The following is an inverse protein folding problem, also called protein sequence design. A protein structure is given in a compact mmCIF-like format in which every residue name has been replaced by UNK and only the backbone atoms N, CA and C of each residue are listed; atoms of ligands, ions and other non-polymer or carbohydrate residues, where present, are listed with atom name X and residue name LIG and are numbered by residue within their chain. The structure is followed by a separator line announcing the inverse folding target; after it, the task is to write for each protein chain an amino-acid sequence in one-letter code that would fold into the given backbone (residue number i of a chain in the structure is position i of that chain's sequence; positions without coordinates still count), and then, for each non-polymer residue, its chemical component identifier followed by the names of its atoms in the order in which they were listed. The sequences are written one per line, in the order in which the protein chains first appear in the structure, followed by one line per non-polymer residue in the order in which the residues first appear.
data_IF_735338750857
#
_entry.id   IF_735338750857
#
_cell.length_a   1.000
_cell.length_b   1.000
_cell.length_c   1.000
_cell.angle_alpha   90.00
_cell.angle_beta   90.00
_cell.angle_gamma   90.00
#
_symmetry.space_group_name_H-M   'P 1'
#
loop_
_entity.id
_entity.type
_entity.pdbx_description
1 polymer ?
#
# COMPACT_ATOMS: atom_id res chain seq x y z
N UNK A 1 29.26 44.42 -32.23
CA UNK A 1 29.13 43.11 -31.55
C UNK A 1 27.79 42.62 -30.80
N UNK A 2 26.61 43.33 -30.42
CA UNK A 2 25.67 43.01 -29.57
C UNK A 2 24.85 41.73 -29.99
N UNK A 3 24.41 41.39 -31.32
CA UNK A 3 23.51 40.34 -31.68
C UNK A 3 23.69 39.16 -31.16
N UNK A 4 24.80 38.57 -31.02
CA UNK A 4 24.64 37.13 -30.73
C UNK A 4 24.13 36.64 -28.90
N UNK A 5 24.47 37.54 -28.03
CA UNK A 5 23.93 37.78 -26.27
C UNK A 5 21.97 37.39 -26.53
N UNK A 6 21.65 38.30 -27.41
CA UNK A 6 20.12 37.79 -27.11
C UNK A 6 19.55 36.99 -27.80
N UNK A 7 20.38 36.23 -28.75
CA UNK A 7 19.55 34.85 -29.04
C UNK A 7 19.85 33.86 -28.26
N UNK A 8 21.15 33.96 -27.24
CA UNK A 8 21.40 33.14 -26.09
C UNK A 8 19.91 32.78 -25.25
N UNK A 9 20.26 34.11 -24.86
CA UNK A 9 19.55 34.05 -23.60
C UNK A 9 17.66 34.02 -24.13
N UNK A 10 16.71 34.22 -25.45
CA UNK A 10 15.98 33.41 -26.23
C UNK A 10 15.95 32.09 -25.72
N UNK A 11 17.05 31.39 -26.42
CA UNK A 11 16.82 30.03 -26.60
C UNK A 11 17.18 29.44 -24.96
N UNK A 12 17.74 29.91 -24.05
CA UNK A 12 17.56 29.85 -22.71
C UNK A 12 16.57 29.71 -22.04
N UNK A 13 15.62 30.82 -22.59
CA UNK A 13 13.80 31.10 -21.89
C UNK A 13 13.23 29.86 -22.48
N UNK A 14 13.56 29.69 -23.69
CA UNK A 14 12.46 28.63 -24.51
C UNK A 14 12.83 27.17 -23.65
N UNK A 15 13.95 26.77 -23.75
CA UNK A 15 14.31 25.49 -22.87
C UNK A 15 13.69 25.25 -21.35
N UNK A 16 13.29 26.19 -20.88
CA UNK A 16 13.25 26.37 -19.25
C UNK A 16 11.50 26.22 -19.34
N UNK A 17 10.99 27.15 -20.69
CA UNK A 17 9.49 27.06 -20.55
C UNK A 17 8.93 25.67 -21.19
N UNK A 18 9.90 24.92 -21.92
CA UNK A 18 9.42 23.17 -22.72
C UNK A 18 9.41 22.54 -21.27
N UNK A 19 11.00 22.24 -20.09
CA UNK A 19 10.66 21.54 -19.34
C UNK A 19 9.65 21.57 -18.33
N UNK A 20 9.07 22.56 -17.83
CA UNK A 20 8.15 22.73 -17.09
C UNK A 20 6.26 21.92 -18.07
N UNK A 21 6.28 21.75 -18.87
CA UNK A 21 5.25 21.19 -19.89
C UNK A 21 4.87 19.62 -19.58
N UNK A 22 5.91 18.83 -18.94
CA UNK A 22 5.58 17.21 -18.88
C UNK A 22 5.23 16.94 -17.44
N UNK A 23 5.02 17.74 -16.63
CA UNK A 23 4.23 17.57 -15.13
C UNK A 23 2.90 16.93 -15.79
N UNK A 24 2.90 15.30 -15.82
CA UNK A 24 1.27 14.46 -16.28
C UNK A 24 0.33 15.34 -15.52
N UNK A 25 -0.67 15.50 -15.92
CA UNK A 25 -1.87 15.49 -14.82
C UNK A 25 -1.92 14.87 -14.27
N UNK A 26 -2.47 15.45 -13.05
CA UNK A 26 -2.85 13.74 -11.63
C UNK A 26 -3.79 13.55 -12.31
N UNK A 27 -3.90 12.00 -12.33
CA UNK A 27 -5.00 11.59 -12.68
C UNK A 27 -6.29 11.45 -11.69
N UNK A 28 -7.46 11.71 -12.34
CA UNK A 28 -8.51 11.56 -11.00
C UNK A 28 -9.04 10.40 -10.78
N UNK A 29 -9.56 10.33 -9.09
CA UNK A 29 -10.47 9.35 -8.85
C UNK A 29 -11.67 8.84 -9.72
N UNK A 30 -11.35 7.30 -9.48
CA UNK A 30 -12.50 6.66 -10.08
C UNK A 30 -12.70 5.71 -9.33
N UNK A 31 -14.26 5.49 -8.88
CA UNK A 31 -14.95 4.54 -8.05
C UNK A 31 -15.28 3.09 -8.88
N UNK A 32 -15.04 1.97 -8.83
CA UNK A 32 -15.13 1.13 -9.23
C UNK A 32 -15.89 0.60 -7.95
N UNK A 33 -17.64 0.18 -8.35
CA UNK A 33 -18.37 -0.73 -7.55
C UNK A 33 -18.80 -1.79 -8.08
N UNK A 34 -19.16 -2.80 -6.79
CA UNK A 34 -19.83 -4.22 -7.20
C UNK A 34 -18.52 -4.65 -7.85
N UNK A 35 -17.30 -4.57 -7.40
CA UNK A 35 -16.03 -5.30 -7.84
C UNK A 35 -16.09 -6.94 -6.87
N UNK A 36 -15.50 -7.74 -7.50
CA UNK A 36 -15.28 -8.76 -6.79
C UNK A 36 -14.31 -9.61 -6.64
N UNK A 37 -14.05 -10.42 -5.31
CA UNK A 37 -12.30 -10.58 -5.24
C UNK A 37 -12.29 -12.01 -6.14
N UNK A 38 -10.68 -12.22 -6.84
CA UNK A 38 -10.55 -13.09 -7.61
C UNK A 38 -9.52 -13.92 -7.22
N UNK A 39 -9.77 -15.30 -7.31
CA UNK A 39 -8.60 -16.49 -6.56
C UNK A 39 -7.67 -15.86 -7.48
N UNK A 40 -6.45 -16.21 -7.26
CA UNK A 40 -5.04 -15.81 -7.69
C UNK A 40 -3.92 -16.45 -6.51
N UNK A 41 -3.17 -17.51 -7.45
CA UNK A 41 -2.23 -17.62 -6.68
C UNK A 41 -0.42 -17.14 -6.25
N UNK A 42 -0.89 -15.56 -6.54
CA UNK A 42 0.18 -14.48 -6.05
C UNK A 42 -0.79 -13.42 -5.23
N UNK A 43 -2.17 -13.66 -4.61
CA UNK A 43 -2.59 -12.96 -3.77
C UNK A 43 -2.16 -12.74 -2.41
N UNK A 44 -2.36 -11.77 -1.98
CA UNK A 44 -1.48 -11.75 -0.53
C UNK A 44 -2.84 -10.48 0.12
N UNK A 45 -2.09 -10.26 1.56
CA UNK A 45 -2.89 -9.12 2.29
C UNK A 45 -3.07 -8.10 2.05
N UNK A 46 -2.12 -7.44 1.14
CA UNK A 46 -1.86 -6.01 0.62
C UNK A 46 -2.61 -5.82 -1.32
N UNK A 47 -2.19 -7.30 -1.65
CA UNK A 47 -2.06 -7.39 -3.53
C UNK A 47 -2.98 -8.47 -3.38
N UNK A 48 -3.92 -8.16 -4.42
CA UNK A 48 -4.68 -9.22 -4.93
C UNK A 48 -5.94 -9.14 -6.01
N UNK A 49 -6.00 -9.97 -6.65
CA UNK A 49 -6.72 -9.77 -8.36
C UNK A 49 -8.46 -9.74 -7.92
N UNK A 50 -8.74 -8.35 -8.73
CA UNK A 50 -10.28 -8.34 -8.68
C UNK A 50 -10.97 -8.77 -10.13
N UNK A 51 -12.32 -8.69 -10.11
CA UNK A 51 -13.16 -8.36 -11.26
C UNK A 51 -13.96 -7.10 -11.07
N UNK A 52 -14.14 -6.07 -11.28
CA UNK A 52 -14.84 -5.34 -11.53
C UNK A 52 -15.47 -5.07 -13.00
N UNK A 53 -17.30 -5.09 -13.25
CA UNK A 53 -17.60 -5.49 -14.77
C UNK A 53 -17.04 -6.35 -15.24
N UNK A 54 -16.19 -6.25 -16.64
CA UNK A 54 -15.71 -6.58 -17.23
C UNK A 54 -14.26 -6.89 -17.55
N UNK A 55 -13.65 -5.67 -16.62
CA UNK A 55 -11.95 -5.54 -16.35
C UNK A 55 -11.55 -6.30 -15.00
N UNK A 56 -10.74 -7.01 -14.99
CA UNK A 56 -9.44 -7.83 -14.21
C UNK A 56 -8.86 -6.98 -14.09
N UNK A 57 -8.10 -6.85 -12.76
CA UNK A 57 -6.73 -6.36 -12.47
C UNK A 57 -6.25 -6.74 -11.24
N UNK A 58 -4.69 -6.33 -10.86
CA UNK A 58 -4.17 -6.40 -9.85
C UNK A 58 -4.59 -5.59 -9.09
N UNK A 59 -5.54 -5.05 -7.59
CA UNK A 59 -4.98 -4.14 -6.40
C UNK A 59 -3.86 -3.94 -6.03
N UNK A 60 -3.08 -3.11 -5.59
CA UNK A 60 -2.11 -2.66 -4.26
C UNK A 60 -2.95 -2.20 -3.40
N UNK A 61 -3.14 -1.60 -2.38
CA UNK A 61 -3.10 -1.52 -1.59
C UNK A 61 -2.13 0.03 -1.16
N UNK A 62 -2.94 1.01 -1.10
CA UNK A 62 -2.45 2.17 -0.78
C UNK A 62 -1.90 1.92 1.05
N UNK A 63 -0.75 2.90 1.62
CA UNK A 63 -0.50 3.08 2.81
C UNK A 63 0.01 1.81 3.81
N UNK A 64 -0.35 0.58 3.24
CA UNK A 64 0.10 -0.82 4.01
C UNK A 64 0.57 -1.53 3.25
N UNK A 65 1.72 -2.76 4.35
CA UNK A 65 2.28 -3.47 3.71
C UNK A 65 1.69 -4.77 4.41
N UNK A 66 1.28 -5.85 4.05
CA UNK A 66 1.15 -7.05 4.89
C UNK A 66 2.16 -7.75 4.69
N UNK A 67 2.04 -8.82 5.13
CA UNK A 67 3.76 -9.96 5.45
C UNK A 67 3.44 -10.76 4.07
N UNK A 68 4.82 -11.16 3.69
CA UNK A 68 4.75 -11.68 2.61
C UNK A 68 4.00 -13.57 2.79
N UNK A 69 3.80 -14.26 2.19
CA UNK A 69 3.10 -15.34 2.22
C UNK A 69 4.42 -16.39 2.17
N UNK A 70 5.17 -16.39 1.79
CA UNK A 70 6.03 -17.33 1.25
C UNK A 70 7.97 -16.65 0.84
N UNK A 71 8.50 -17.38 0.42
CA UNK A 71 10.39 -16.75 0.96
C UNK A 71 10.56 -16.46 -0.78
N UNK A 72 9.27 -16.22 -1.92
CA UNK A 72 9.85 -15.60 -3.19
C UNK A 72 10.79 -14.17 -2.85
N UNK A 73 10.77 -13.86 -1.90
CA UNK A 73 11.60 -12.31 -1.94
C UNK A 73 11.90 -12.33 -0.19
N UNK A 74 13.31 -13.08 -0.33
CA UNK A 74 13.71 -13.94 1.19
C UNK A 74 13.96 -12.22 2.04
N UNK A 75 14.64 -11.17 1.28
CA UNK A 75 14.92 -9.89 1.82
C UNK A 75 13.83 -9.08 2.39
N UNK A 76 12.48 -9.11 1.86
CA UNK A 76 11.69 -8.84 1.90
C UNK A 76 11.08 -8.96 3.04
N UNK A 77 10.61 -10.70 3.62
CA UNK A 77 10.31 -11.39 4.39
C UNK A 77 10.58 -11.34 5.39
N UNK A 78 12.66 -10.87 5.13
CA UNK A 78 13.53 -10.77 6.49
C UNK A 78 13.16 -9.24 7.08
N UNK A 79 13.07 -8.42 6.12
CA UNK A 79 13.11 -6.71 6.81
C UNK A 79 11.43 -6.87 7.33
N UNK A 80 10.71 -7.67 7.19
CA UNK A 80 9.17 -7.81 8.05
C UNK A 80 9.00 -8.07 9.25
N UNK A 81 9.80 -9.42 9.11
CA UNK A 81 10.33 -10.00 10.45
C UNK A 81 11.04 -9.22 11.53
N UNK A 82 11.84 -8.33 11.07
CA UNK A 82 12.82 -7.78 11.68
C UNK A 82 11.75 -6.66 12.05
N UNK A 83 10.94 -6.21 11.63
CA UNK A 83 10.03 -4.95 12.08
C UNK A 83 9.13 -5.40 13.05
N UNK A 84 8.59 -6.48 12.49
CA UNK A 84 7.48 -6.88 13.78
C UNK A 84 8.19 -7.50 15.16
N UNK A 85 9.10 -8.11 15.02
CA UNK A 85 10.23 -8.96 15.74
C UNK A 85 9.77 -10.37 15.83
N UNK A 86 9.63 -11.36 15.07
CA UNK A 86 9.22 -12.08 14.70
C UNK A 86 10.20 -13.08 14.03
N UNK A 87 10.17 -14.37 13.57
CA UNK A 87 10.84 -15.28 13.09
C UNK A 87 10.30 -14.91 11.50
N UNK A 88 10.88 -15.50 10.85
CA UNK A 88 10.19 -15.70 9.20
C UNK A 88 9.46 -16.43 8.95
N UNK A 89 9.18 -17.56 9.78
CA UNK A 89 8.20 -18.56 9.35
C UNK A 89 6.55 -17.54 10.42
N UNK A 90 7.06 -16.81 11.60
CA UNK A 90 5.77 -16.35 11.85
C UNK A 90 5.12 -15.43 10.95
N UNK A 91 6.28 -14.33 10.44
CA UNK A 91 5.76 -13.74 9.80
C UNK A 91 5.28 -14.15 7.90
N UNK A 92 5.80 -15.37 7.52
CA UNK A 92 5.10 -15.69 6.52
C UNK A 92 3.80 -16.40 6.99
N UNK A 93 2.90 -16.69 8.31
CA UNK A 93 2.12 -17.68 9.31
C UNK A 93 1.17 -15.79 8.81
N UNK A 94 1.69 -14.75 9.73
CA UNK A 94 1.06 -13.94 9.33
C UNK A 94 0.36 -13.63 8.01
N UNK A 95 1.61 -13.27 7.37
CA UNK A 95 1.14 -13.00 5.54
C UNK A 95 0.26 -13.85 5.00
N UNK A 96 -0.16 -15.02 5.76
CA UNK A 96 -1.05 -15.84 4.99
C UNK A 96 -2.98 -15.48 5.63
N UNK A 97 -2.21 -16.03 6.95
CA UNK A 97 -3.41 -14.83 8.22
C UNK A 97 -4.30 -13.90 7.33
N UNK A 98 -3.24 -12.96 6.98
CA UNK A 98 -4.02 -11.70 6.16
C UNK A 98 -4.69 -11.76 4.83
N UNK A 99 -3.90 -12.45 3.65
CA UNK A 99 -4.76 -13.03 2.78
C UNK A 99 -5.65 -13.50 3.20
N UNK A 100 -6.02 -14.85 3.70
CA UNK A 100 -7.54 -15.67 3.84
C UNK A 100 -8.37 -14.49 4.49
N UNK A 101 -7.94 -13.47 5.79
CA UNK A 101 -8.46 -12.19 5.87
C UNK A 101 -9.43 -11.34 4.87
N UNK A 102 -8.45 -11.00 4.07
CA UNK A 102 -9.16 -10.48 3.10
C UNK A 102 -9.89 -10.99 1.74
N UNK A 103 -9.66 -12.23 1.28
CA UNK A 103 -10.49 -13.53 0.83
C UNK A 103 -12.02 -13.05 1.88
N UNK A 104 -12.04 -13.30 2.75
CA UNK A 104 -13.37 -13.54 3.88
C UNK A 104 -13.70 -12.10 3.86
N UNK A 105 -12.99 -11.15 4.18
CA UNK A 105 -13.65 -9.73 3.77
C UNK A 105 -14.40 -8.89 2.76
N UNK A 106 -13.62 -9.85 1.74
CA UNK A 106 -14.01 -9.27 0.36
C UNK A 106 -14.98 -10.30 -0.52
N UNK A 107 -15.72 -11.63 0.16
CA UNK A 107 -16.89 -12.14 -0.56
C UNK A 107 -17.72 -11.58 -1.09
N UNK A 108 -18.33 -10.48 -0.33
CA UNK A 108 -19.07 -9.89 -1.15
C UNK A 108 -18.52 -8.47 -1.59
N UNK A 109 -19.98 -7.95 -2.42
CA UNK A 109 -18.95 -7.27 -3.39
C UNK A 109 -18.93 -5.83 -2.19
N UNK A 110 -17.56 -5.27 -3.19
CA UNK A 110 -16.98 -3.99 -2.77
C UNK A 110 -16.84 -2.69 -4.01
N UNK A 111 -16.08 -2.13 -2.99
CA UNK A 111 -15.80 -0.58 -3.51
C UNK A 111 -14.31 -0.70 -3.62
N UNK A 112 -13.97 0.11 -4.98
CA UNK A 112 -12.71 0.38 -5.24
C UNK A 112 -12.58 2.08 -5.83
N UNK A 113 -11.62 2.50 -4.79
CA UNK A 113 -10.80 3.94 -5.98
C UNK A 113 -9.61 3.98 -5.99
N UNK A 114 -9.48 4.17 -7.30
CA UNK A 114 -8.48 4.70 -8.07
C UNK A 114 -8.17 5.41 -9.00
N UNK A 115 -6.43 5.80 -9.28
CA UNK A 115 -6.50 6.83 -10.12
C UNK A 115 -5.72 5.94 -11.17
N UNK A 116 -5.73 4.22 -11.09
CA UNK A 116 -4.94 3.67 -11.97
C UNK A 116 -3.50 4.31 -12.16
N UNK A 117 -3.29 4.07 -11.05
CA UNK A 117 -1.49 4.87 -10.82
C UNK A 117 -1.10 3.34 -10.68
N UNK A 118 0.27 3.17 -11.76
CA UNK A 118 0.59 2.23 -11.91
C UNK A 118 1.66 1.24 -10.62
N UNK A 119 1.18 0.30 -10.12
CA UNK A 119 2.02 -0.30 -8.83
C UNK A 119 3.14 -1.12 -9.29
N UNK A 120 4.19 -0.44 -9.72
CA UNK A 120 5.10 -1.37 -10.25
C UNK A 120 5.45 -3.10 -9.66
N UNK A 121 5.84 -3.82 -10.06
CA UNK A 121 6.14 -5.20 -10.06
C UNK A 121 6.71 -6.07 -11.01
N UNK A 122 6.69 -7.41 -10.73
CA UNK A 122 7.30 -8.13 -11.87
C UNK A 122 5.81 -8.73 -12.63
N UNK A 123 4.50 -8.10 -12.39
CA UNK A 123 3.37 -8.91 -12.77
C UNK A 123 3.20 -8.56 -14.08
N UNK A 124 3.04 -9.20 -14.91
CA UNK A 124 2.86 -9.03 -16.26
C UNK A 124 1.16 -8.30 -16.72
N UNK A 125 0.19 -8.57 -15.85
CA UNK A 125 -0.93 -8.04 -15.36
C UNK A 125 -0.77 -6.45 -14.80
N UNK A 126 -2.04 -5.66 -15.44
CA UNK A 126 -2.55 -4.10 -14.91
C UNK A 126 -2.28 -4.59 -13.47
N UNK A 127 -1.44 -3.93 -12.33
CA UNK A 127 -1.41 -3.92 -11.16
C UNK A 127 -1.84 -2.30 -10.90
N UNK A 128 -2.85 -1.92 -10.26
CA UNK A 128 -2.86 -0.51 -9.62
C UNK A 128 -2.93 -0.46 -7.95
N UNK A 129 -2.74 0.71 -7.78
CA UNK A 129 -2.63 1.37 -6.60
C UNK A 129 -4.29 1.56 -6.42
N UNK A 130 -5.04 1.40 -5.06
CA UNK A 130 -5.97 1.78 -4.36
C UNK A 130 -6.52 1.71 -3.15
N UNK A 131 -7.59 2.53 -3.12
CA UNK A 131 -8.20 2.55 -1.52
C UNK A 131 -9.77 1.31 -2.02
N UNK A 132 -9.46 0.25 -0.59
CA UNK A 132 -10.99 -0.79 -0.87
C UNK A 132 -11.76 -0.54 0.19
N UNK A 133 -12.81 -0.09 -0.17
CA UNK A 133 -14.31 -0.21 1.31
C UNK A 133 -15.22 -1.16 1.43
N UNK A 134 -15.12 -2.12 2.29
CA UNK A 134 -15.68 -2.79 2.12
C UNK A 134 -17.12 -3.04 3.59
N UNK A 135 -18.18 -2.49 2.85
CA UNK A 135 -19.20 -2.21 3.74
C UNK A 135 -19.01 -0.96 5.00
N UNK A 136 -18.39 0.25 3.92
CA UNK A 136 -18.15 1.31 4.35
C UNK A 136 -17.20 2.05 5.03
N UNK A 137 -15.99 0.45 5.60
CA UNK A 137 -14.50 0.70 6.06
C UNK A 137 -13.61 0.57 5.37
N UNK A 138 -12.69 1.06 5.71
CA UNK A 138 -11.68 0.81 4.70
C UNK A 138 -10.94 -0.85 5.07
N UNK A 139 -10.75 -0.71 3.74
CA UNK A 139 -9.66 -2.37 3.97
C UNK A 139 -8.57 -2.29 4.80
N UNK A 140 -7.72 -1.06 4.74
CA UNK A 140 -6.22 -0.72 4.95
C UNK A 140 -6.86 -0.81 6.13
N UNK A 141 -7.08 0.26 6.95
CA UNK A 141 -7.59 0.12 7.98
C UNK A 141 -7.95 -0.76 9.32
N UNK A 142 -8.77 -1.89 8.89
CA UNK A 142 -8.92 -3.31 9.57
C UNK A 142 -7.84 -4.13 9.10
N UNK A 143 -6.97 -4.42 8.47
CA UNK A 143 -6.18 -5.02 8.02
C UNK A 143 -5.04 -4.48 9.49
N UNK A 144 -4.64 -3.15 9.37
CA UNK A 144 -3.76 -2.66 10.50
C UNK A 144 -4.02 -2.93 11.67
N UNK A 145 -5.53 -2.59 11.83
CA UNK A 145 -6.66 -2.31 13.19
C UNK A 145 -6.02 -4.21 13.95
N UNK A 146 -6.03 -5.28 12.78
CA UNK A 146 -6.00 -5.90 13.25
C UNK A 146 -4.54 -7.03 13.38
N UNK A 147 -3.57 -5.92 13.47
CA UNK A 147 -1.89 -6.38 13.34
C UNK A 147 -1.78 -7.55 11.88
N UNK A 148 -2.73 -7.01 10.73
CA UNK A 148 -2.14 -8.12 9.61
C UNK A 148 -1.76 -7.41 8.55
N UNK A 149 -1.28 -5.85 8.73
CA UNK A 149 -0.19 -5.31 8.07
C UNK A 149 0.11 -3.95 8.79
N UNK A 150 1.32 -3.49 8.24
CA UNK A 150 2.05 -2.34 8.99
C UNK A 150 1.56 -1.40 7.95
N UNK A 151 1.94 0.17 8.73
CA UNK A 151 1.55 1.11 7.94
C UNK A 151 3.23 1.72 6.94
N UNK A 152 2.68 1.09 6.09
CA UNK A 152 4.26 1.14 4.97
C UNK A 152 3.67 1.12 3.66
N UNK A 153 4.27 1.92 2.70
CA UNK A 153 3.80 1.79 1.33
C UNK A 153 3.83 3.46 0.54
N UNK A 154 3.01 3.34 -1.14
CA UNK A 154 3.12 4.77 -1.45
C UNK A 154 1.76 5.28 -0.53
N UNK A 155 2.11 6.67 -0.25
CA UNK A 155 1.11 7.68 -0.02
C UNK A 155 0.37 8.49 -1.00
N UNK A 156 -0.98 9.78 -0.67
CA UNK A 156 -1.38 9.68 -1.61
C UNK A 156 -2.64 10.67 -1.16
N UNK A 157 -3.41 11.62 -1.37
CA UNK A 157 -4.79 12.46 -0.85
C UNK A 157 -5.55 11.16 -0.87
N UNK A 158 -6.15 11.18 0.19
CA UNK A 158 -8.04 10.22 0.18
C UNK A 158 -8.68 10.57 -1.08
N UNK A 159 -9.26 10.08 -1.57
CA UNK A 159 -10.49 10.29 -2.29
C UNK A 159 -11.69 11.25 -1.95
N UNK A 160 -11.63 11.32 -0.87
CA UNK A 160 -12.33 11.92 -0.21
C UNK A 160 -11.42 13.85 0.03
N UNK A 161 -11.07 14.08 -0.50
CA UNK A 161 -9.61 15.21 -0.49
C UNK A 161 -9.12 14.92 1.08
N UNK A 162 -9.34 13.77 2.18
CA UNK A 162 -8.01 14.48 3.09
C UNK A 162 -6.94 13.90 3.07
N UNK A 163 -6.21 14.56 3.69
CA UNK A 163 -4.99 15.53 3.71
C UNK A 163 -4.04 13.40 3.97
N UNK A 164 -3.04 12.94 3.31
CA UNK A 164 -2.80 11.93 3.53
C UNK A 164 -1.81 11.83 4.87
N UNK A 165 -1.28 12.89 5.41
CA UNK A 165 -1.03 12.64 6.47
C UNK A 165 -1.62 12.52 7.97
N UNK A 166 -2.64 13.44 7.63
CA UNK A 166 -4.13 12.84 8.60
C UNK A 166 -4.05 11.39 8.51
N UNK A 167 -4.29 10.87 7.40
CA UNK A 167 -4.49 9.40 7.28
C UNK A 167 -3.37 8.59 7.72
N UNK A 168 -2.26 8.93 7.68
CA UNK A 168 -0.93 8.06 7.97
C UNK A 168 -0.85 8.23 9.82
N UNK A 169 -1.37 9.13 10.41
CA UNK A 169 -1.36 9.28 12.13
C UNK A 169 -2.86 8.46 12.31
N UNK A 170 -3.49 8.29 11.55
CA UNK A 170 -4.40 7.84 12.01
C UNK A 170 -4.09 5.98 11.84
N UNK A 171 -3.68 5.87 10.90
CA UNK A 171 -3.13 4.09 10.70
C UNK A 171 -1.97 3.94 11.65
N UNK A 172 -1.02 4.77 11.85
CA UNK A 172 -0.12 4.58 13.00
C UNK A 172 -0.70 4.18 14.22
N UNK A 173 -2.02 5.09 14.71
CA UNK A 173 -2.92 4.96 16.41
C UNK A 173 -3.18 3.56 16.03
N UNK A 174 -3.97 3.34 15.07
CA UNK A 174 -4.71 1.70 14.79
C UNK A 174 -3.71 1.03 14.87
N UNK A 175 -2.42 0.98 14.55
CA UNK A 175 -0.79 -0.21 14.62
C UNK A 175 -0.22 -0.14 16.30
N UNK A 176 -0.65 1.21 16.60
CA UNK A 176 0.41 0.66 17.97
C UNK A 176 -0.95 0.44 19.00
N UNK A 177 -2.33 0.22 18.65
CA UNK A 177 -3.15 -0.22 18.92
C UNK A 177 -3.12 -1.97 18.78
N UNK A 178 -3.06 -1.76 17.84
CA UNK A 178 -3.36 -4.06 17.57
C UNK A 178 -1.70 -4.36 17.96
N UNK A 179 -0.92 -3.53 18.13
CA UNK A 179 0.87 -3.57 18.99
C UNK A 179 0.88 -3.94 20.32
N UNK A 180 -0.10 -3.15 21.33
CA UNK A 180 -0.73 -3.04 22.67
C UNK A 180 -1.25 -4.15 23.09
N UNK A 181 -2.91 -4.18 22.28
CA UNK A 181 -3.21 -5.64 22.58
C UNK A 181 -2.61 -6.72 21.43
N UNK A 182 -1.68 -7.08 21.19
CA UNK A 182 -0.76 -8.36 20.79
C UNK A 182 -1.56 -8.48 20.03
N UNK A 183 -2.44 -8.15 19.05
CA UNK A 183 -2.93 -8.72 17.62
C UNK A 183 -2.39 -8.91 16.75
N UNK A 184 -2.72 -10.33 15.67
CA UNK A 184 -2.58 -10.78 15.07
C UNK A 184 -0.99 -11.04 15.06
N UNK A 185 0.24 -10.93 14.20
CA UNK A 185 1.46 -10.97 13.95
C UNK A 185 1.87 -10.46 15.41
N UNK A 186 1.62 -8.89 15.79
CA UNK A 186 2.06 -8.91 16.99
C UNK A 186 2.02 -9.59 18.02
N UNK A 187 1.37 -10.60 18.54
CA UNK A 187 1.45 -11.83 19.10
C UNK A 187 2.03 -12.50 19.40
N UNK A 188 2.79 -12.77 18.73
CA UNK A 188 4.33 -13.34 18.21
C UNK A 188 5.44 -12.74 18.62
N UNK A 189 4.59 -11.48 18.75
CA UNK A 189 6.61 -10.54 18.79
C UNK A 189 7.10 -10.76 19.68
N UNK A 190 8.78 -11.00 19.86
CA UNK A 190 9.16 -11.36 21.10
C UNK A 190 9.46 -9.34 21.63
N UNK A 191 9.15 -9.36 22.50
CA UNK A 191 9.49 -7.83 23.75
C UNK A 191 11.14 -8.23 24.24
N UNK A 192 11.32 -7.39 22.93
CA UNK A 192 13.10 -6.47 22.94
C UNK A 192 12.75 -5.96 24.81
N UNK A 193 13.74 -7.06 25.43
CA UNK A 193 13.91 -6.52 27.26
C UNK A 193 15.04 -5.34 26.79
N UNK A 194 14.98 -4.45 26.99
CA UNK A 194 15.63 -3.56 26.90
C UNK A 194 16.55 -3.59 27.97
N UNK A 195 17.77 -3.97 27.52
CA UNK A 195 19.05 -4.02 28.50
C UNK A 195 19.70 -2.75 29.01
N UNK A 196 18.40 -1.68 29.41
CA UNK A 196 19.12 -0.68 30.20
C UNK A 196 18.34 -0.84 31.70
N UNK A 197 18.60 -1.89 32.38
CA UNK A 197 18.56 -1.01 33.61
C UNK A 197 19.45 -2.64 34.45
N UNK A 198 20.86 -2.45 34.11
CA UNK A 198 22.01 -2.54 34.84
C UNK A 198 23.34 -1.94 35.04
N UNK A 199 23.24 -0.64 35.72
CA UNK A 199 24.65 -0.30 35.49
C UNK A 199 24.47 1.31 36.88
#
# INVERSE_FOLDING_TARGET
MPRIWHAAIIALLLSVALAQSWAAKPRKWVTLTKCQYMEGKDNDGDSFRVKCDTNEFIVRLYFVDASETNLRYPERTREQSEYFGVTLDEAMKAGRQARDTVQELLREPFVIHTRRASAAGRSTEPRYYAFVDVGGKSLAERLVSQGLARTKGVTTNLPTGENWKVYVERLHALENEARQKRLGIWASAVEKISETQTR
#
